data_IF_713723788733
#
_entry.id   IF_713723788733
#
_cell.length_a   1.000
_cell.length_b   1.000
_cell.length_c   1.000
_cell.angle_alpha   90.00
_cell.angle_beta   90.00
_cell.angle_gamma   90.00
#
_symmetry.space_group_name_H-M   'P 1'
#
loop_
_entity.id
_entity.type
_entity.pdbx_description
1 polymer ?
#
# COMPACT_ATOMS: atom_id res chain seq x y z
N UNK A 1 -9.80 8.46 -3.53
CA UNK A 1 -10.32 8.86 -4.65
C UNK A 1 -11.88 8.73 -4.67
N UNK A 2 -12.38 7.72 -4.28
CA UNK A 2 -14.13 8.39 -3.99
C UNK A 2 -14.61 9.00 -3.57
N UNK A 3 -13.95 9.54 -2.33
CA UNK A 3 -13.80 10.97 -1.30
C UNK A 3 -13.66 12.49 -2.65
N UNK A 4 -11.95 12.29 -3.17
CA UNK A 4 -12.12 13.29 -4.01
C UNK A 4 -13.16 13.58 -5.31
N UNK A 5 -13.71 12.49 -5.72
CA UNK A 5 -14.56 12.29 -6.68
C UNK A 5 -16.18 13.45 -6.30
N UNK A 6 -16.41 12.91 -4.53
CA UNK A 6 -17.41 13.28 -4.19
C UNK A 6 -17.18 15.12 -4.13
N UNK A 7 -15.89 15.27 -3.66
CA UNK A 7 -15.42 16.54 -3.42
C UNK A 7 -15.97 17.68 -4.80
N UNK A 8 -15.27 16.85 -5.88
CA UNK A 8 -15.36 17.35 -6.89
C UNK A 8 -16.43 17.99 -7.83
N UNK A 9 -17.48 16.63 -7.41
CA UNK A 9 -18.67 16.78 -8.34
C UNK A 9 -19.79 16.61 -7.81
N UNK A 10 -19.67 16.55 -6.39
CA UNK A 10 -20.92 16.95 -5.30
C UNK A 10 -22.20 15.81 -5.65
N UNK A 11 -23.35 15.96 -5.59
CA UNK A 11 -24.14 15.05 -6.35
C UNK A 11 -24.33 14.95 -7.57
N UNK A 12 -23.54 15.33 -7.96
CA UNK A 12 -23.14 14.96 -9.60
C UNK A 12 -22.48 13.80 -9.82
N UNK A 13 -22.33 12.99 -9.04
CA UNK A 13 -21.73 11.80 -8.56
C UNK A 13 -22.40 10.48 -8.21
N UNK A 14 -22.64 9.29 -9.13
CA UNK A 14 -23.13 8.14 -7.99
C UNK A 14 -21.89 7.47 -7.84
N UNK A 15 -21.57 6.48 -7.05
CA UNK A 15 -20.72 5.42 -6.82
C UNK A 15 -21.13 4.61 -6.60
N UNK A 16 -20.78 3.32 -7.31
CA UNK A 16 -20.91 2.06 -6.65
C UNK A 16 -19.63 1.12 -6.70
N UNK A 17 -19.26 0.49 -5.56
CA UNK A 17 -18.38 -0.69 -5.57
C UNK A 17 -18.78 -1.78 -6.10
N UNK A 18 -17.39 -2.93 -6.73
CA UNK A 18 -17.71 -3.62 -7.18
C UNK A 18 -16.84 -4.52 -6.48
N UNK A 19 -17.30 -5.75 -5.51
CA UNK A 19 -16.09 -6.73 -4.85
C UNK A 19 -16.00 -8.40 -4.75
N UNK A 20 -14.93 -9.27 -4.70
CA UNK A 20 -15.90 -10.36 -3.97
C UNK A 20 -16.62 -10.81 -3.55
N UNK A 21 -16.97 -11.67 -3.18
CA UNK A 21 -17.82 -12.10 -2.12
C UNK A 21 -17.35 -12.99 -0.91
N UNK A 22 -17.32 -12.53 0.39
CA UNK A 22 -16.71 -13.07 1.15
C UNK A 22 -15.37 -12.48 1.56
N UNK A 23 -15.15 -11.33 0.68
CA UNK A 23 -13.77 -10.59 1.07
C UNK A 23 -14.32 -9.33 2.38
N UNK A 24 -12.93 -8.69 2.53
CA UNK A 24 -12.28 -7.80 3.26
C UNK A 24 -13.29 -6.74 3.19
N UNK A 25 -13.70 -6.45 1.44
CA UNK A 25 -13.69 -4.98 1.03
C UNK A 25 -15.20 -5.18 1.02
N UNK A 26 -16.46 -6.48 1.48
CA UNK A 26 -17.87 -6.85 1.42
C UNK A 26 -18.26 -6.10 2.86
N UNK A 27 -17.41 -5.64 4.12
CA UNK A 27 -17.34 -5.31 5.06
C UNK A 27 -16.87 -3.89 5.22
N UNK A 28 -15.54 -3.63 4.61
CA UNK A 28 -15.30 -2.50 4.85
C UNK A 28 -15.88 -1.16 4.33
N UNK A 29 -15.85 -1.60 2.72
CA UNK A 29 -16.80 -0.27 1.82
C UNK A 29 -18.43 0.00 2.48
N UNK A 30 -19.28 -0.91 2.90
CA UNK A 30 -20.54 -0.68 3.48
C UNK A 30 -19.86 -0.03 5.06
N UNK A 31 -19.18 0.01 5.52
CA UNK A 31 -18.47 0.80 6.93
C UNK A 31 -18.23 2.02 6.67
N UNK A 32 -17.89 2.49 5.43
CA UNK A 32 -17.45 3.58 5.13
C UNK A 32 -18.99 4.60 4.12
N UNK A 33 -19.92 3.75 4.48
CA UNK A 33 -21.08 4.69 3.41
C UNK A 33 -21.90 4.33 1.95
N UNK A 34 -20.62 3.74 1.19
CA UNK A 34 -20.87 3.32 0.23
C UNK A 34 -21.71 1.82 -0.19
N UNK A 35 -21.91 1.83 -1.47
CA UNK A 35 -22.99 0.43 -2.10
C UNK A 35 -21.57 0.07 -2.39
N UNK A 36 -21.97 -1.75 -1.96
CA UNK A 36 -20.86 -2.50 -2.98
C UNK A 36 -21.95 -3.81 -3.33
N UNK A 37 -21.29 -4.02 -4.44
CA UNK A 37 -21.95 -5.84 -5.08
C UNK A 37 -20.72 -6.70 -5.13
N UNK A 38 -20.54 -7.79 -4.46
CA UNK A 38 -20.42 -8.67 -4.88
C UNK A 38 -20.30 -9.66 -5.80
N UNK A 39 -19.52 -10.48 -6.19
CA UNK A 39 -19.21 -10.72 -7.30
C UNK A 39 -18.78 -12.54 -7.12
N UNK A 40 -19.22 -13.65 -7.20
CA UNK A 40 -18.45 -14.83 -7.17
C UNK A 40 -17.42 -15.48 -7.90
N UNK A 41 -16.23 -15.00 -7.67
CA UNK A 41 -15.37 -14.60 -8.12
C UNK A 41 -14.21 -15.52 -7.40
N UNK A 42 -13.82 -16.75 -8.05
CA UNK A 42 -12.77 -16.98 -7.09
C UNK A 42 -11.21 -16.97 -7.46
N UNK A 43 -10.35 -16.55 -6.67
CA UNK A 43 -8.28 -16.72 -7.35
C UNK A 43 -8.23 -18.06 -7.99
N UNK A 44 -7.76 -18.12 -9.40
CA UNK A 44 -6.62 -19.21 -9.46
C UNK A 44 -6.11 -19.69 -8.29
N UNK A 45 -5.81 -20.82 -7.95
CA UNK A 45 -5.08 -21.86 -6.74
C UNK A 45 -4.01 -22.24 -8.04
N UNK A 46 -3.12 -21.84 -7.73
CA UNK A 46 -1.98 -22.66 -8.44
C UNK A 46 -1.87 -23.92 -8.39
N UNK A 47 -2.17 -24.46 -7.52
CA UNK A 47 -2.70 -26.25 -7.63
C UNK A 47 -4.16 -26.61 -8.11
N UNK A 48 -3.68 -27.40 -8.80
CA UNK A 48 -4.86 -28.23 -9.84
C UNK A 48 -5.58 -29.16 -8.79
N UNK A 49 -6.30 -28.85 -8.47
CA UNK A 49 -7.79 -29.03 -7.51
C UNK A 49 -8.97 -29.53 -7.82
N UNK A 50 -9.80 -30.79 -7.70
CA UNK A 50 -10.87 -30.35 -8.71
C UNK A 50 -11.56 -29.30 -8.35
N UNK A 51 -11.98 -28.28 -7.20
CA UNK A 51 -12.17 -26.43 -7.33
C UNK A 51 -12.12 -26.06 -8.56
N UNK A 52 -11.09 -26.49 -9.44
CA UNK A 52 -10.71 -25.61 -10.93
C UNK A 52 -11.84 -26.04 -11.72
N UNK A 53 -12.49 -27.08 -11.55
CA UNK A 53 -13.78 -27.39 -12.49
C UNK A 53 -14.68 -26.94 -12.45
N UNK A 54 -14.98 -26.24 -11.24
CA UNK A 54 -15.88 -25.35 -11.14
C UNK A 54 -15.58 -23.56 -11.82
N UNK A 55 -14.33 -23.67 -11.99
CA UNK A 55 -13.87 -22.59 -12.46
C UNK A 55 -14.34 -21.51 -13.87
N UNK A 56 -14.90 -22.25 -14.95
CA UNK A 56 -15.26 -22.03 -16.27
C UNK A 56 -16.91 -21.21 -15.63
N UNK A 57 -17.49 -22.25 -15.24
CA UNK A 57 -18.72 -21.77 -14.79
C UNK A 57 -18.85 -20.44 -13.12
N UNK A 58 -17.73 -20.63 -12.43
CA UNK A 58 -17.77 -18.78 -11.75
C UNK A 58 -17.63 -17.59 -12.68
N UNK A 59 -16.56 -17.97 -13.44
CA UNK A 59 -16.12 -16.90 -14.59
C UNK A 59 -17.34 -16.14 -15.35
N UNK A 60 -18.37 -17.49 -16.05
CA UNK A 60 -19.49 -17.36 -16.50
C UNK A 60 -21.07 -16.16 -15.79
N UNK A 61 -20.19 -17.14 -14.65
CA UNK A 61 -21.45 -16.46 -13.31
C UNK A 61 -21.06 -15.13 -13.21
N UNK A 62 -19.45 -14.94 -13.16
CA UNK A 62 -19.33 -13.41 -12.49
C UNK A 62 -19.28 -12.87 -13.92
N UNK A 63 -19.40 -12.88 -15.27
CA UNK A 63 -19.34 -11.90 -16.14
C UNK A 63 -21.03 -11.66 -16.35
N UNK A 64 -21.79 -12.46 -16.45
CA UNK A 64 -23.21 -12.38 -16.42
C UNK A 64 -23.73 -11.34 -15.30
N UNK A 65 -23.27 -11.67 -13.61
CA UNK A 65 -23.58 -10.91 -12.81
C UNK A 65 -22.81 -9.28 -13.12
N UNK A 66 -21.84 -9.21 -13.18
CA UNK A 66 -21.01 -7.66 -13.73
C UNK A 66 -21.59 -6.94 -15.02
N UNK A 67 -22.23 -7.47 -16.05
CA UNK A 67 -23.08 -6.99 -17.07
C UNK A 67 -24.38 -6.33 -16.39
N UNK A 68 -25.40 -7.09 -15.94
CA UNK A 68 -26.25 -6.99 -15.08
C UNK A 68 -26.14 -5.50 -13.82
N UNK A 69 -24.85 -6.00 -13.04
CA UNK A 69 -24.38 -4.76 -12.30
C UNK A 69 -24.48 -3.45 -12.83
N UNK A 70 -23.39 -3.30 -14.18
CA UNK A 70 -22.45 -2.44 -14.77
C UNK A 70 -24.36 -1.64 -15.51
N UNK A 71 -24.99 -2.38 -15.74
CA UNK A 71 -26.71 -1.97 -17.15
C UNK A 71 -27.42 -1.48 -16.06
N UNK A 72 -27.52 -2.25 -15.01
CA UNK A 72 -28.63 -1.75 -13.75
C UNK A 72 -28.52 -0.35 -13.02
N UNK A 73 -27.14 -0.01 -13.04
CA UNK A 73 -26.36 1.14 -12.88
C UNK A 73 -26.52 2.18 -13.41
N UNK A 74 -26.25 1.86 -14.91
CA UNK A 74 -25.97 3.01 -15.74
C UNK A 74 -24.69 3.41 -16.12
N UNK A 75 -23.50 2.68 -15.34
CA UNK A 75 -22.33 3.23 -15.14
C UNK A 75 -22.29 4.35 -16.48
N UNK A 76 -21.33 5.24 -16.33
CA UNK A 76 -21.04 5.69 -17.48
C UNK A 76 -19.15 6.05 -17.62
N UNK A 77 -18.81 5.26 -16.89
CA UNK A 77 -17.06 4.78 -16.69
C UNK A 77 -17.01 3.77 -15.68
N UNK A 78 -15.98 2.80 -15.89
CA UNK A 78 -15.35 1.57 -14.49
C UNK A 78 -14.16 2.10 -14.40
N UNK A 79 -14.16 1.98 -13.19
CA UNK A 79 -12.96 1.98 -12.92
C UNK A 79 -12.34 0.39 -12.12
N UNK A 80 -10.84 -0.10 -12.40
CA UNK A 80 -10.09 -1.22 -12.25
C UNK A 80 -8.80 -0.94 -11.68
N UNK A 81 -9.11 -1.24 -9.91
CA UNK A 81 -7.69 -1.63 -9.54
C UNK A 81 -6.83 -2.42 -9.65
N UNK A 82 -7.08 -3.59 -10.18
CA UNK A 82 -6.53 -5.03 -10.64
C UNK A 82 -7.53 -6.08 -9.44
N UNK A 83 -6.78 -7.30 -9.32
CA UNK A 83 -7.75 -8.58 -8.48
C UNK A 83 -8.88 -8.70 -9.52
N UNK A 84 -9.19 -9.46 -8.93
CA UNK A 84 -10.10 -11.00 -9.08
C UNK A 84 -11.27 -10.34 -9.97
N UNK A 85 -11.48 -9.49 -8.73
CA UNK A 85 -13.28 -9.29 -8.90
C UNK A 85 -13.18 -7.98 -10.21
N UNK A 86 -12.10 -7.10 -10.44
CA UNK A 86 -11.72 -5.76 -11.40
C UNK A 86 -11.81 -6.64 -12.95
N UNK A 87 -11.56 -7.94 -13.41
CA UNK A 87 -11.26 -8.67 -14.33
C UNK A 87 -12.88 -8.82 -15.02
N UNK A 88 -13.43 -9.34 -14.45
CA UNK A 88 -15.09 -9.37 -15.04
C UNK A 88 -15.73 -8.06 -15.02
N UNK A 89 -15.80 -7.31 -14.42
CA UNK A 89 -16.11 -5.77 -14.59
C UNK A 89 -15.69 -5.14 -15.92
N UNK A 90 -14.50 -4.91 -15.32
CA UNK A 90 -13.61 -3.79 -16.91
C UNK A 90 -13.73 -4.66 -18.19
N UNK A 91 -13.90 -6.07 -18.01
CA UNK A 91 -13.96 -7.15 -19.77
C UNK A 91 -15.18 -6.54 -19.42
N UNK A 92 -16.45 -7.10 -18.65
CA UNK A 92 -18.02 -6.68 -19.22
C UNK A 92 -18.26 -5.25 -19.88
N UNK A 93 -17.46 -4.05 -19.24
CA UNK A 93 -17.93 -2.89 -19.45
C UNK A 93 -17.39 -2.75 -20.93
N UNK A 94 -16.06 -3.08 -21.25
CA UNK A 94 -15.30 -3.06 -22.36
C UNK A 94 -16.37 -3.45 -23.96
N UNK A 95 -16.64 -4.51 -22.85
CA UNK A 95 -17.89 -5.33 -24.24
C UNK A 95 -18.80 -4.40 -24.78
N UNK A 96 -19.55 -3.80 -23.57
CA UNK A 96 -20.52 -2.76 -23.64
C UNK A 96 -20.27 -1.62 -24.08
N UNK A 97 -18.92 -1.30 -24.35
CA UNK A 97 -18.82 0.36 -25.01
C UNK A 97 -18.60 1.05 -24.30
N UNK A 98 -18.69 0.87 -22.51
CA UNK A 98 -18.27 1.47 -21.42
C UNK A 98 -16.88 1.89 -21.44
N UNK A 99 -16.60 3.10 -21.26
CA UNK A 99 -15.25 3.49 -21.10
C UNK A 99 -14.55 3.02 -19.85
N UNK A 100 -13.20 2.36 -19.66
CA UNK A 100 -12.80 1.93 -18.79
C UNK A 100 -11.51 2.64 -18.25
N UNK A 101 -11.09 2.94 -16.89
CA UNK A 101 -9.78 3.27 -16.63
C UNK A 101 -9.02 2.18 -15.80
N UNK A 102 -7.91 2.18 -15.83
CA UNK A 102 -7.43 1.00 -15.13
C UNK A 102 -6.29 2.20 -14.14
N UNK A 103 -6.08 1.66 -12.60
CA UNK A 103 -5.45 2.08 -11.49
C UNK A 103 -4.14 0.96 -11.70
N UNK A 104 -3.10 1.24 -11.93
CA UNK A 104 -1.93 0.36 -11.69
C UNK A 104 -1.02 0.72 -10.69
N UNK A 105 -1.52 0.47 -9.23
CA UNK A 105 -0.15 0.66 -7.62
C UNK A 105 0.41 0.72 -7.77
N UNK A 106 1.82 -0.75 -8.31
CA UNK A 106 2.67 -1.51 -8.06
C UNK A 106 3.52 -1.28 -9.17
N UNK A 107 4.95 -1.32 -9.66
CA UNK A 107 6.21 -1.06 -9.93
C UNK A 107 5.78 -1.85 -11.29
N UNK A 108 5.11 -3.48 -10.92
CA UNK A 108 5.36 -4.11 -12.21
C UNK A 108 4.08 -4.62 -12.14
N UNK A 109 2.97 -4.49 -13.71
CA UNK A 109 1.40 -4.81 -13.37
C UNK A 109 1.07 -5.75 -13.44
N UNK A 110 -0.05 -6.29 -12.77
CA UNK A 110 -0.84 -7.22 -12.36
C UNK A 110 -1.64 -7.91 -13.70
N UNK A 111 -2.02 -9.24 -13.72
CA UNK A 111 -2.03 -9.87 -15.16
C UNK A 111 -3.62 -9.37 -15.11
N UNK A 112 -4.27 -9.40 -14.85
CA UNK A 112 -5.83 -8.21 -14.77
C UNK A 112 -5.28 -7.21 -15.29
N UNK A 113 -4.46 -6.36 -14.91
CA UNK A 113 -4.56 -5.17 -15.44
C UNK A 113 -3.57 -4.76 -17.26
N UNK A 114 -3.00 -5.88 -17.37
CA UNK A 114 -2.33 -6.41 -18.54
C UNK A 114 -3.08 -6.90 -19.51
N UNK A 115 -3.59 -7.93 -19.74
CA UNK A 115 -5.03 -8.21 -20.36
C UNK A 115 -5.95 -7.41 -20.52
N UNK A 116 -6.88 -6.45 -20.15
CA UNK A 116 -7.28 -5.34 -20.28
C UNK A 116 -7.02 -3.67 -20.55
N UNK A 117 -5.93 -3.80 -20.32
CA UNK A 117 -5.01 -2.74 -21.30
C UNK A 117 -5.20 -2.28 -22.01
N UNK A 118 -5.31 -3.05 -23.28
CA UNK A 118 -5.23 -2.80 -24.86
C UNK A 118 -6.97 -2.22 -24.95
N UNK A 119 -7.48 -1.77 -24.26
CA UNK A 119 -9.07 -1.48 -24.17
C UNK A 119 -9.65 -0.66 -23.35
N UNK A 120 -8.53 0.00 -22.48
CA UNK A 120 -8.81 1.09 -21.28
C UNK A 120 -8.68 2.35 -22.25
N UNK A 121 -9.43 3.35 -21.69
CA UNK A 121 -8.89 4.91 -22.12
C UNK A 121 -7.69 5.48 -21.67
N UNK A 122 -7.76 4.82 -20.59
CA UNK A 122 -6.41 5.40 -19.55
C UNK A 122 -5.66 4.35 -18.80
N UNK A 123 -4.72 4.46 -18.22
CA UNK A 123 -3.96 4.06 -17.44
C UNK A 123 -3.06 4.73 -16.46
N UNK A 124 -3.84 5.00 -15.25
CA UNK A 124 -3.16 5.52 -14.43
C UNK A 124 -2.04 4.53 -13.61
N UNK A 125 -0.74 5.33 -13.37
CA UNK A 125 0.17 4.55 -13.07
C UNK A 125 0.68 5.19 -12.17
N UNK A 126 1.92 4.26 -10.85
CA UNK A 126 1.84 4.95 -9.74
C UNK A 126 3.89 4.61 -10.22
N UNK A 127 4.37 4.35 -10.67
CA UNK A 127 5.56 3.91 -11.35
C UNK A 127 6.10 4.52 -12.92
N UNK A 128 7.30 4.73 -12.82
CA UNK A 128 7.99 4.86 -14.33
C UNK A 128 8.21 3.44 -14.75
N UNK A 129 8.57 3.46 -16.06
CA UNK A 129 9.13 2.43 -16.88
C UNK A 129 7.63 0.95 -17.20
N UNK A 130 6.58 1.66 -16.84
CA UNK A 130 5.04 1.23 -17.12
C UNK A 130 4.98 0.71 -18.69
N UNK A 131 5.73 1.75 -19.67
CA UNK A 131 5.41 0.97 -21.36
C UNK A 131 5.71 -0.43 -21.85
N UNK A 132 6.83 -0.99 -20.72
CA UNK A 132 6.78 -2.40 -20.93
C UNK A 132 5.64 -3.39 -20.77
N UNK A 133 4.37 -2.78 -20.10
CA UNK A 133 3.48 -3.91 -19.65
C UNK A 133 1.92 -2.94 -20.67
N UNK A 134 2.11 -1.61 -21.02
CA UNK A 134 0.82 -1.15 -21.49
C UNK A 134 1.18 -0.19 -22.55
N UNK A 135 0.13 0.42 -23.21
CA UNK A 135 0.01 1.31 -24.43
C UNK A 135 0.44 2.49 -23.91
N UNK A 136 1.68 2.72 -24.34
CA UNK A 136 2.16 4.30 -24.13
C UNK A 136 1.30 5.22 -24.02
N UNK A 137 0.82 5.50 -25.16
CA UNK A 137 -0.30 6.65 -25.45
C UNK A 137 -1.83 6.27 -24.01
N UNK A 138 -1.66 5.50 -23.16
CA UNK A 138 -2.71 5.35 -22.78
C UNK A 138 -1.98 5.87 -21.05
N UNK A 139 -1.22 5.27 -20.92
CA UNK A 139 -0.16 5.49 -19.64
C UNK A 139 -0.52 7.08 -19.24
N UNK A 140 -0.94 7.52 -18.06
CA UNK A 140 -0.97 8.42 -17.38
C UNK A 140 -0.19 8.25 -15.93
N UNK A 141 0.96 9.45 -15.29
CA UNK A 141 1.50 9.30 -14.80
C UNK A 141 0.55 9.88 -13.31
N UNK A 142 0.16 9.32 -11.91
CA UNK A 142 -0.96 9.84 -11.33
C UNK A 142 -0.40 8.95 -10.03
N UNK A 143 0.68 8.36 -9.64
CA UNK A 143 1.09 7.92 -8.38
C UNK A 143 -0.26 7.27 -8.05
N UNK A 144 -0.25 6.70 -6.35
CA UNK A 144 -1.11 6.10 -5.62
C UNK A 144 -1.80 6.95 -4.96
N UNK A 145 -3.32 6.90 -5.27
CA UNK A 145 -4.54 7.77 -4.10
C UNK A 145 -4.20 7.20 -3.00
N UNK A 146 -3.37 7.76 -1.71
CA UNK A 146 -3.65 7.86 -0.37
C UNK A 146 -5.11 7.94 0.51
N UNK A 147 -5.12 7.38 1.87
CA UNK A 147 -5.96 7.96 2.59
C UNK A 147 -4.72 8.69 3.56
N UNK A 148 -5.71 9.96 3.84
CA UNK A 148 -5.12 10.89 5.08
C UNK A 148 -4.10 12.19 4.32
N UNK A 149 -4.23 12.94 4.95
CA UNK A 149 -3.24 14.36 4.98
C UNK A 149 -2.08 13.63 5.80
N UNK A 150 -0.62 13.33 5.34
CA UNK A 150 0.14 13.11 5.53
C UNK A 150 1.05 14.65 5.43
N UNK A 151 1.49 15.47 6.49
CA UNK A 151 2.08 16.96 6.73
C UNK A 151 1.91 17.53 6.20
N UNK A 152 -0.04 18.22 6.29
CA UNK A 152 -0.26 19.44 5.22
C UNK A 152 -0.07 20.92 6.55
N UNK A 153 0.84 21.51 6.61
CA UNK A 153 1.13 23.07 7.32
C UNK A 153 1.83 22.46 8.89
N UNK A 154 2.33 21.62 9.25
CA UNK A 154 2.96 21.89 10.12
C UNK A 154 4.20 22.06 10.00
N UNK A 155 4.95 23.09 11.28
CA UNK A 155 6.24 22.68 11.55
C UNK A 155 6.85 21.23 11.57
N UNK A 156 8.00 20.72 11.09
CA UNK A 156 8.32 19.44 11.32
C UNK A 156 9.15 19.43 12.52
N UNK A 157 9.81 20.13 13.05
CA UNK A 157 10.03 20.00 14.42
C UNK A 157 8.97 19.98 15.67
N UNK A 158 8.00 20.99 15.75
CA UNK A 158 7.03 20.92 16.30
C UNK A 158 6.13 19.55 16.19
N UNK A 159 6.13 19.36 15.27
CA UNK A 159 5.39 17.84 14.89
C UNK A 159 6.03 16.68 15.17
N UNK A 160 7.65 16.66 15.07
CA UNK A 160 8.32 15.30 15.79
C UNK A 160 7.99 15.64 17.43
N UNK A 161 7.84 16.27 17.96
CA UNK A 161 8.10 16.76 19.36
C UNK A 161 6.79 16.61 19.93
N UNK A 162 5.37 16.28 19.43
CA UNK A 162 4.66 16.15 19.67
C UNK A 162 4.28 14.48 20.00
N UNK A 163 4.93 14.29 18.57
CA UNK A 163 5.05 12.47 18.06
C UNK A 163 5.25 11.63 19.28
N UNK A 164 7.07 12.35 19.39
CA UNK A 164 7.61 11.48 20.30
C UNK A 164 7.05 11.61 22.02
N UNK A 165 6.58 13.21 22.12
CA UNK A 165 6.03 13.05 23.59
C UNK A 165 4.75 11.17 23.41
N UNK A 166 3.80 12.00 22.37
CA UNK A 166 2.83 10.75 22.21
C UNK A 166 2.93 9.28 22.24
N UNK A 167 4.54 8.92 21.82
CA UNK A 167 4.77 7.49 22.21
C UNK A 167 5.85 7.45 23.39
N UNK A 168 6.38 8.58 24.14
CA UNK A 168 6.95 8.67 25.33
C UNK A 168 8.10 8.07 24.66
N UNK A 169 8.88 8.65 24.21
CA UNK A 169 10.32 8.10 23.24
C UNK A 169 10.92 9.58 23.67
N UNK A 170 12.28 9.73 24.03
CA UNK A 170 12.91 10.68 23.99
C UNK A 170 13.87 11.63 22.51
N UNK A 171 13.59 13.14 22.61
CA UNK A 171 14.39 13.59 21.91
C UNK A 171 15.81 13.32 20.77
N UNK A 172 16.54 13.20 22.00
CA UNK A 172 18.41 12.69 21.22
C UNK A 172 18.80 11.63 21.34
N UNK A 173 17.89 10.82 20.92
CA UNK A 173 17.92 9.43 20.49
C UNK A 173 17.01 9.31 19.18
N UNK A 174 17.82 8.72 18.14
CA UNK A 174 17.23 8.29 16.97
C UNK A 174 15.97 7.19 17.04
N UNK A 175 14.86 7.54 15.83
CA UNK A 175 14.02 6.98 16.31
C UNK A 175 13.49 6.03 15.00
N UNK A 176 13.36 4.85 15.18
CA UNK A 176 12.96 3.48 14.11
C UNK A 176 11.88 3.12 14.23
N UNK A 177 10.88 3.31 13.05
CA UNK A 177 9.60 2.46 13.23
C UNK A 177 9.84 1.25 12.69
N UNK A 178 9.51 0.17 13.05
CA UNK A 178 9.31 -1.01 12.62
C UNK A 178 7.48 -1.53 12.03
N UNK A 179 7.39 -1.56 11.04
CA UNK A 179 6.24 -1.91 10.86
C UNK A 179 5.83 -2.74 9.70
N UNK A 180 5.16 -4.18 10.39
CA UNK A 180 4.48 -5.24 9.66
C UNK A 180 3.30 -5.46 8.79
N UNK A 181 2.87 -4.33 8.69
CA UNK A 181 1.27 -3.97 8.29
C UNK A 181 0.31 -4.65 9.21
N UNK A 182 -1.30 -4.05 9.00
CA UNK A 182 -1.80 -4.66 10.04
C UNK A 182 -2.42 -5.81 10.45
N UNK A 183 -2.12 -6.86 9.91
CA UNK A 183 -1.83 -8.35 10.28
C UNK A 183 -0.57 -8.59 10.93
N UNK A 184 0.74 -8.05 10.95
CA UNK A 184 1.67 -7.89 11.05
C UNK A 184 2.64 -9.28 10.98
N UNK A 185 4.21 -9.15 10.65
CA UNK A 185 5.27 -9.89 9.47
C UNK A 185 5.71 -10.73 10.95
N UNK A 186 5.88 -11.72 10.87
CA UNK A 186 6.75 -13.00 11.74
C UNK A 186 8.43 -12.75 11.81
N UNK A 187 8.82 -12.36 10.24
CA UNK A 187 10.38 -11.98 10.22
C UNK A 187 10.28 -10.77 10.75
N UNK A 188 9.79 -9.49 11.24
CA UNK A 188 10.17 -8.48 11.44
C UNK A 188 10.05 -8.14 13.36
N UNK A 189 8.70 -9.16 14.01
CA UNK A 189 8.80 -9.44 14.98
C UNK A 189 10.19 -10.37 15.64
N UNK A 190 10.34 -11.29 14.88
CA UNK A 190 11.33 -11.91 15.08
C UNK A 190 12.72 -11.68 15.17
N UNK A 191 12.58 -10.58 13.90
CA UNK A 191 14.03 -9.54 14.08
C UNK A 191 13.84 -8.74 15.70
N UNK A 192 12.89 -8.01 15.83
CA UNK A 192 12.89 -7.48 17.28
C UNK A 192 13.08 -8.18 18.38
N UNK A 193 12.49 -9.55 18.35
CA UNK A 193 12.95 -10.10 19.50
C UNK A 193 14.09 -10.48 19.69
N UNK A 194 14.91 -10.61 18.66
CA UNK A 194 16.74 -10.99 18.73
C UNK A 194 17.35 -9.69 19.17
N UNK A 195 16.61 -8.74 19.08
CA UNK A 195 17.22 -6.96 19.60
C UNK A 195 17.04 -6.29 20.60
N UNK A 196 15.79 -7.14 21.21
CA UNK A 196 14.79 -6.36 22.49
C UNK A 196 16.10 -5.96 23.51
N UNK A 197 17.07 -7.13 23.99
CA UNK A 197 17.46 -6.64 24.99
C UNK A 197 18.88 -5.93 24.96
N UNK A 198 19.28 -6.10 23.61
CA UNK A 198 20.43 -4.80 23.12
C UNK A 198 19.80 -3.53 22.96
N UNK A 199 18.86 -3.38 22.38
CA UNK A 199 18.19 -1.80 22.03
C UNK A 199 17.86 -1.60 23.51
N UNK A 200 17.92 -2.06 24.50
CA UNK A 200 17.56 -1.49 26.18
C UNK A 200 18.35 -1.51 26.56
N UNK A 201 19.44 -2.38 26.58
CA UNK A 201 20.70 -2.25 27.53
C UNK A 201 21.55 -1.03 26.73
N UNK A 202 21.78 -1.02 25.63
CA UNK A 202 22.86 -0.03 24.98
C UNK A 202 21.99 1.45 24.82
N UNK A 203 20.81 1.39 25.11
CA UNK A 203 19.94 3.05 25.27
C UNK A 203 20.00 3.77 23.74
N UNK A 204 20.87 3.31 22.68
CA UNK A 204 21.51 4.32 21.34
C UNK A 204 20.45 4.67 20.23
N UNK A 205 19.95 3.79 20.77
CA UNK A 205 17.87 4.31 19.55
C UNK A 205 17.01 3.89 20.03
N UNK A 206 15.96 4.22 20.18
CA UNK A 206 14.62 3.54 20.39
C UNK A 206 13.48 3.40 19.23
N UNK A 207 12.98 2.69 19.81
CA UNK A 207 11.90 1.84 18.48
C UNK A 207 10.31 2.28 18.38
N UNK A 208 9.72 2.05 17.82
CA UNK A 208 8.11 1.92 17.24
C UNK A 208 8.23 1.00 16.81
N UNK A 209 7.34 -0.30 17.21
CA UNK A 209 7.00 -1.45 17.18
C UNK A 209 5.73 -1.46 17.05
N UNK A 210 5.14 -1.77 15.50
CA UNK A 210 3.81 -2.78 15.37
C UNK A 210 4.14 -4.11 14.92
N UNK A 211 3.40 -4.95 16.38
CA UNK A 211 3.65 -6.02 16.01
C UNK A 211 2.25 -6.60 15.22
N UNK A 212 1.48 -6.53 14.99
CA UNK A 212 0.08 -6.78 13.91
C UNK A 212 -0.64 -7.63 14.72
N UNK A 213 -1.73 -7.62 14.62
CA UNK A 213 -3.51 -8.32 15.13
C UNK A 213 -2.78 -10.04 15.84
N UNK A 214 -2.00 -10.47 14.78
CA UNK A 214 -2.12 -11.46 14.65
C UNK A 214 -1.18 -12.19 15.60
N UNK A 215 0.17 -11.34 15.61
CA UNK A 215 1.37 -11.53 17.01
C UNK A 215 1.04 -11.18 18.24
N UNK A 216 0.23 -9.87 18.29
CA UNK A 216 0.41 -9.64 19.78
C UNK A 216 0.23 -10.06 21.20
N UNK A 217 -0.94 -11.40 21.00
CA UNK A 217 -0.30 -11.87 22.17
C UNK A 217 0.74 -12.57 22.50
N UNK A 218 1.38 -13.64 20.99
CA UNK A 218 2.82 -13.67 21.39
C UNK A 218 4.07 -12.68 21.74
N UNK A 219 3.75 -11.91 21.15
CA UNK A 219 4.34 -10.72 21.68
C UNK A 219 4.39 -9.84 22.73
N UNK A 220 3.43 -9.65 23.33
CA UNK A 220 3.24 -9.75 24.84
C UNK A 220 3.48 -10.67 25.97
N UNK A 221 3.44 -12.16 25.59
CA UNK A 221 4.01 -12.70 26.11
C UNK A 221 5.40 -13.23 26.23
N UNK A 222 6.02 -12.61 25.45
CA UNK A 222 7.62 -12.01 24.84
C UNK A 222 8.19 -11.70 25.58
N UNK A 223 7.64 -10.40 25.84
CA UNK A 223 8.26 -8.69 26.63
C UNK A 223 7.80 -9.03 28.10
N UNK A 224 6.93 -10.30 28.87
CA UNK A 224 6.81 -10.12 30.19
C UNK A 224 8.26 -10.50 30.56
N UNK A 225 8.36 -9.73 31.71
CA UNK A 225 9.71 -9.65 32.60
C UNK A 225 10.61 -8.86 32.14
N UNK A 226 10.52 -8.85 30.70
CA UNK A 226 11.44 -8.00 30.32
C UNK A 226 11.40 -6.17 30.00
N UNK A 227 12.87 -5.48 30.10
CA UNK A 227 12.65 -3.94 30.01
C UNK A 227 12.46 -3.55 28.32
N UNK A 228 11.33 -2.56 28.44
CA UNK A 228 10.71 -1.70 27.26
C UNK A 228 11.17 -0.89 27.05
N UNK A 229 12.49 0.10 27.83
CA UNK A 229 12.64 0.99 27.73
C UNK A 229 13.49 1.78 26.09
N UNK A 230 13.08 2.83 26.17
CA UNK A 230 12.90 3.15 24.42
C UNK A 230 12.32 2.45 23.21
N UNK A 231 11.36 1.56 23.78
CA UNK A 231 10.74 0.79 22.93
C UNK A 231 9.08 0.72 23.16
N UNK A 232 8.43 1.48 22.38
CA UNK A 232 6.92 1.42 21.98
C UNK A 232 5.99 0.62 21.39
N UNK A 233 5.50 -0.23 21.60
CA UNK A 233 4.85 -1.47 21.10
C UNK A 233 3.46 -1.48 20.64
N UNK A 234 2.67 -1.90 20.30
CA UNK A 234 1.55 -1.84 20.05
C UNK A 234 0.78 -2.78 18.82
N UNK A 235 -0.28 -3.36 18.66
CA UNK A 235 -0.97 -4.23 17.79
C UNK A 235 -1.06 -3.48 16.37
N UNK A 236 -1.44 -2.38 16.86
CA UNK A 236 -1.55 -1.29 15.04
C UNK A 236 -1.19 0.17 15.48
N UNK A 237 -1.18 0.69 14.92
CA UNK A 237 -0.56 2.20 15.29
C UNK A 237 -1.88 3.15 14.74
N UNK A 238 -2.34 3.62 15.54
CA UNK A 238 -3.62 4.47 14.87
C UNK A 238 -3.17 5.92 14.48
N UNK A 239 -2.49 6.41 15.06
CA UNK A 239 -1.32 7.47 14.37
C UNK A 239 -0.26 7.64 14.04
N UNK A 240 -0.62 7.22 12.86
CA UNK A 240 0.11 6.72 11.94
C UNK A 240 1.41 7.86 11.49
N UNK A 241 0.60 9.25 11.75
CA UNK A 241 1.07 10.44 11.07
C UNK A 241 1.86 10.66 11.90
N UNK A 242 1.39 10.27 13.30
CA UNK A 242 3.31 10.71 14.29
C UNK A 242 3.99 9.77 14.81
N UNK A 243 3.97 8.72 14.22
CA UNK A 243 4.36 7.57 13.87
C UNK A 243 5.64 7.57 12.88
N UNK A 244 4.88 8.65 11.68
CA UNK A 244 6.44 8.76 10.07
C UNK A 244 6.68 10.09 10.99
N UNK A 245 5.99 11.40 11.52
CA UNK A 245 6.93 11.95 12.20
C UNK A 245 8.37 11.95 13.05
N UNK A 246 7.94 11.28 14.13
CA UNK A 246 8.59 10.42 15.45
C UNK A 246 9.95 9.61 14.61
N UNK A 247 9.84 9.16 13.19
CA UNK A 247 10.56 7.69 12.74
C UNK A 247 11.71 8.79 12.27
N UNK A 248 12.72 8.43 12.39
CA UNK A 248 14.18 8.84 11.61
C UNK A 248 14.47 8.08 10.38
N UNK A 249 13.79 6.47 10.64
CA UNK A 249 14.44 5.41 9.65
C UNK A 249 12.96 4.79 9.95
N UNK A 250 12.44 3.97 8.59
CA UNK A 250 11.60 3.06 8.47
C UNK A 250 11.74 2.03 8.24
N UNK A 251 11.61 1.13 8.72
CA UNK A 251 12.01 -0.63 8.49
C UNK A 251 10.12 -0.87 8.60
N UNK A 252 10.02 -1.85 7.04
CA UNK A 252 8.55 -2.59 6.49
C UNK A 252 8.79 -3.10 5.46
N UNK A 253 7.49 -3.51 5.26
CA UNK A 253 7.32 -4.36 3.61
C UNK A 253 7.05 -3.31 2.83
N UNK A 254 7.39 -3.69 1.62
CA UNK A 254 7.39 -2.35 0.49
C UNK A 254 5.46 -2.48 -0.31
N UNK A 255 4.56 -2.80 0.64
CA UNK A 255 3.69 -2.57 -0.34
C UNK A 255 3.04 -1.29 -1.11
N UNK A 256 2.10 -1.33 -1.86
CA UNK A 256 2.23 -0.23 -2.24
C UNK A 256 1.89 0.82 -1.95
N UNK A 257 0.94 1.11 -0.68
CA UNK A 257 0.76 1.92 -0.38
C UNK A 257 1.69 2.61 0.89
N UNK A 258 2.45 1.94 1.49
CA UNK A 258 2.97 2.32 2.21
C UNK A 258 4.90 2.77 1.47
N UNK A 259 4.97 2.27 0.09
CA UNK A 259 6.12 2.66 -0.92
C UNK A 259 5.63 4.27 -0.84
N UNK A 260 4.45 4.70 -1.37
CA UNK A 260 3.86 5.74 -1.61
C UNK A 260 3.45 6.67 -0.25
N UNK A 261 3.62 6.50 0.45
CA UNK A 261 3.00 7.15 2.21
C UNK A 261 4.64 7.55 2.43
N UNK A 262 5.69 6.59 1.98
CA UNK A 262 7.14 6.93 2.57
C UNK A 262 7.62 8.21 1.46
N UNK A 263 7.57 7.91 0.31
CA UNK A 263 7.74 8.95 -0.69
C UNK A 263 6.92 9.96 -0.52
N UNK A 264 6.21 10.22 0.39
CA UNK A 264 5.16 11.56 0.52
C UNK A 264 5.74 12.21 1.44
N UNK A 265 5.92 11.63 2.70
CA UNK A 265 6.72 12.03 3.85
C UNK A 265 8.66 11.80 3.79
N UNK A 266 9.10 11.61 2.93
CA UNK A 266 10.68 11.48 2.74
C UNK A 266 11.30 10.92 4.07
N UNK A 267 11.17 9.94 4.28
CA UNK A 267 11.65 9.42 5.21
C UNK A 267 12.47 8.34 4.41
N UNK A 268 13.98 8.03 4.82
CA UNK A 268 14.28 6.93 5.00
C UNK A 268 13.92 5.92 4.96
N UNK A 269 14.15 4.80 4.14
CA UNK A 269 13.21 3.51 4.22
C UNK A 269 14.57 2.26 3.93
N UNK A 270 13.96 1.32 4.83
CA UNK A 270 14.43 -0.27 4.89
C UNK A 270 13.53 -0.92 4.51
N UNK A 271 13.40 -1.38 3.17
CA UNK A 271 11.93 -2.96 2.96
C UNK A 271 12.78 -4.20 3.35
N UNK A 272 11.51 -5.10 3.89
CA UNK A 272 12.15 -6.23 3.78
C UNK A 272 10.88 -6.86 3.14
N UNK A 273 10.48 -6.92 1.42
CA UNK A 273 9.69 -7.50 0.94
C UNK A 273 9.01 -8.52 1.01
N UNK A 274 7.59 -9.07 0.76
CA UNK A 274 7.28 -10.52 1.38
C UNK A 274 7.79 -11.42 0.33
N UNK A 275 7.73 -12.80 0.49
CA UNK A 275 8.39 -13.31 -0.35
C UNK A 275 6.47 -14.08 -0.33
N UNK A 276 5.80 -13.92 0.02
CA UNK A 276 4.11 -14.81 -0.36
C UNK A 276 3.16 -13.79 -1.00
N UNK A 277 3.87 -12.51 -2.22
CA UNK A 277 2.67 -11.63 -2.51
C UNK A 277 2.51 -12.25 -3.95
N UNK A 278 1.51 -11.84 -4.93
CA UNK A 278 1.79 -12.24 -6.17
C UNK A 278 2.96 -11.42 -7.27
N UNK A 279 3.74 -12.27 -8.01
CA UNK A 279 4.00 -11.84 -9.18
C UNK A 279 5.77 -11.34 -7.83
N UNK A 280 5.69 -11.54 -7.02
CA UNK A 280 6.87 -11.10 -6.31
C UNK A 280 6.68 -9.01 -6.17
N UNK A 281 5.91 -8.40 -6.53
CA UNK A 281 5.52 -7.30 -6.67
C UNK A 281 6.03 -6.25 -5.57
N UNK A 282 6.25 -6.57 -4.51
CA UNK A 282 6.91 -5.94 -3.14
C UNK A 282 8.46 -6.19 -3.20
N UNK A 283 8.89 -7.03 -3.99
CA UNK A 283 10.61 -6.38 -4.50
C UNK A 283 10.75 -5.79 -5.50
N UNK A 284 10.05 -6.00 -6.51
CA UNK A 284 10.10 -5.09 -7.22
C UNK A 284 9.57 -3.69 -7.00
N UNK A 285 8.28 -3.33 -6.30
CA UNK A 285 8.35 -1.78 -5.38
C UNK A 285 9.45 -1.48 -4.64
N UNK A 286 9.92 -2.27 -3.83
CA UNK A 286 11.43 -1.85 -3.47
C UNK A 286 12.66 -1.64 -4.52
N UNK A 287 13.01 -2.35 -5.15
CA UNK A 287 13.89 -2.03 -5.96
C UNK A 287 13.47 -1.28 -6.74
N UNK A 288 12.42 -0.96 -7.59
CA UNK A 288 12.03 0.66 -8.14
C UNK A 288 12.34 2.25 -7.89
N UNK A 289 12.71 1.68 -5.67
CA UNK A 289 13.33 3.27 -4.95
C UNK A 289 14.88 2.82 -4.55
N UNK A 290 15.25 1.18 -4.40
CA UNK A 290 16.66 1.35 -4.20
C UNK A 290 17.17 1.61 -5.45
N UNK A 291 17.21 1.16 -6.79
CA UNK A 291 17.63 1.96 -8.18
C UNK A 291 17.74 3.45 -8.38
N UNK A 292 17.09 4.15 -7.63
CA UNK A 292 17.21 5.66 -7.11
C UNK A 292 18.10 6.16 -6.05
N UNK A 293 18.35 5.00 -5.06
CA UNK A 293 19.11 5.38 -4.05
C UNK A 293 18.10 6.02 -2.75
N UNK A 294 16.90 5.85 -2.97
CA UNK A 294 15.40 6.52 -2.41
C UNK A 294 15.47 5.65 -1.60
N UNK A 295 16.12 4.19 -0.99
CA UNK A 295 15.46 2.88 0.07
C UNK A 295 16.21 2.02 -0.19
N UNK A 296 16.72 1.12 0.89
CA UNK A 296 17.42 -0.11 1.52
C UNK A 296 16.24 -1.12 0.86
N UNK A 297 17.07 -2.44 0.95
CA UNK A 297 16.21 -4.00 0.83
C UNK A 297 17.24 -4.28 1.39
N UNK A 298 16.31 -5.54 2.20
CA UNK A 298 16.94 -6.59 3.06
C UNK A 298 16.19 -7.64 2.62
N UNK A 299 16.55 -8.96 2.50
CA UNK A 299 15.92 -10.12 1.86
C UNK A 299 15.34 -10.78 3.00
N UNK A 300 13.82 -11.36 2.62
CA UNK A 300 12.88 -11.70 4.08
C UNK A 300 13.70 -12.99 4.88
N UNK A 301 14.28 -13.61 4.44
CA UNK A 301 15.03 -14.72 4.94
C UNK A 301 16.42 -14.11 5.91
N UNK A 302 16.97 -13.24 5.23
CA UNK A 302 18.36 -12.46 5.98
C UNK A 302 17.82 -11.55 6.99
N UNK A 303 16.66 -11.47 7.00
CA UNK A 303 16.16 -10.21 8.36
C UNK A 303 16.35 -10.44 9.69
N UNK A 304 15.92 -11.82 9.80
CA UNK A 304 16.41 -11.74 11.51
C UNK A 304 17.46 -11.54 11.92
N UNK A 305 18.54 -11.90 11.16
CA UNK A 305 19.96 -11.84 11.80
C UNK A 305 20.67 -10.30 11.00
N UNK A 306 20.31 -9.74 9.86
CA UNK A 306 21.10 -9.26 9.14
C UNK A 306 20.13 -7.46 8.54
N UNK A 307 19.12 -7.71 9.44
CA UNK A 307 18.13 -6.31 9.08
C UNK A 307 19.17 -4.96 10.18
N UNK A 308 19.04 -5.42 11.37
CA UNK A 308 19.55 -4.50 12.65
C UNK A 308 20.56 -3.81 12.23
N UNK A 309 21.55 -4.49 12.03
CA UNK A 309 22.90 -4.25 11.42
C UNK A 309 22.90 -3.13 10.27
N UNK A 310 22.13 -3.27 9.41
CA UNK A 310 21.59 -2.15 8.48
C UNK A 310 21.27 -1.16 9.22
N UNK A 311 20.66 -1.42 9.96
CA UNK A 311 19.82 0.00 10.37
C UNK A 311 20.91 0.75 11.28
N UNK A 312 21.89 0.12 12.15
CA UNK A 312 22.78 1.15 12.64
C UNK A 312 24.25 1.73 11.87
N UNK A 313 23.42 0.61 11.02
CA UNK A 313 24.97 1.38 9.80
C UNK A 313 24.47 2.70 8.89
N UNK A 314 23.09 2.71 8.70
CA UNK A 314 22.38 3.41 8.26
C UNK A 314 22.04 4.74 9.21
N UNK A 315 21.70 4.54 10.46
CA UNK A 315 21.83 5.42 11.61
C UNK A 315 23.20 6.49 12.13
N UNK A 316 24.08 5.60 11.75
CA UNK A 316 25.56 5.92 12.07
C UNK A 316 26.09 6.96 10.75
N UNK A 317 25.33 6.94 9.53
CA UNK A 317 25.39 7.97 8.31
C UNK A 317 24.55 8.71 8.19
N UNK A 318 24.99 9.91 8.85
CA UNK A 318 23.59 11.16 8.49
C UNK A 318 23.31 11.60 6.86
N UNK A 319 24.36 11.35 6.41
CA UNK A 319 24.33 12.31 5.14
C UNK A 319 23.69 11.25 4.04
N UNK A 320 23.95 9.62 4.54
CA UNK A 320 23.59 8.99 3.62
C UNK A 320 21.83 9.07 3.50
N UNK A 321 21.30 9.36 5.16
CA UNK A 321 19.97 9.35 5.37
C UNK A 321 19.30 10.58 4.93
N UNK A 322 20.31 11.90 4.58
CA UNK A 322 19.83 13.04 4.11
C UNK A 322 19.21 12.49 2.63
N UNK A 323 20.57 12.41 1.94
CA UNK A 323 20.07 11.81 0.36
C UNK A 323 18.85 10.92 -0.17
N UNK A 324 19.05 9.57 0.89
CA UNK A 324 18.05 8.93 0.79
C UNK A 324 16.46 9.40 1.02
N UNK A 325 16.37 10.50 2.15
CA UNK A 325 14.99 11.37 2.16
C UNK A 325 15.06 12.44 1.22
N UNK A 326 15.93 12.92 0.60
CA UNK A 326 15.67 13.52 -0.44
C UNK A 326 15.20 12.91 -2.07
N UNK A 327 16.18 11.56 -2.50
CA UNK A 327 15.50 11.02 -3.14
C UNK A 327 14.42 10.26 -3.24
N UNK A 328 13.56 9.87 -1.52
CA UNK A 328 13.02 9.16 -1.92
C UNK A 328 11.63 10.31 -2.16
N UNK A 329 11.62 11.55 -1.53
CA UNK A 329 10.79 12.82 -1.41
C UNK A 329 10.32 12.98 -3.34
N UNK A 330 11.39 13.12 -3.90
CA UNK A 330 11.14 13.21 -5.23
C UNK A 330 9.89 12.53 -5.85
N UNK A 331 10.42 11.33 -5.72
CA UNK A 331 8.83 10.48 -5.99
C UNK A 331 7.89 10.50 -5.60
N UNK A 332 7.51 11.37 -4.50
CA UNK A 332 6.32 11.42 -4.03
C UNK A 332 4.97 12.03 -5.02
N UNK A 333 3.85 11.89 -5.14
CA UNK A 333 3.00 12.13 -5.80
C UNK A 333 1.42 12.74 -4.72
N UNK A 334 1.59 14.18 -4.65
CA UNK A 334 0.55 14.21 -3.03
C UNK A 334 -0.72 14.49 -3.73
N UNK A 335 -0.67 14.95 -5.25
CA UNK A 335 -2.34 15.07 -5.60
C UNK A 335 -2.64 13.62 -6.26
N UNK A 336 -2.14 12.70 -6.11
CA UNK A 336 -3.01 11.23 -7.02
C UNK A 336 -4.31 11.28 -6.78
N UNK A 337 -5.11 11.40 -5.95
CA UNK A 337 -6.49 11.08 -5.98
C UNK A 337 -7.00 11.96 -6.70
N UNK A 338 -6.53 13.41 -7.26
CA UNK A 338 -6.97 14.55 -7.60
C UNK A 338 -6.48 14.41 -8.89
N UNK A 339 -5.79 13.85 -9.69
CA UNK A 339 -4.64 13.60 -10.77
C UNK A 339 -5.68 11.79 -11.82
N UNK A 340 -6.18 11.32 -10.45
CA UNK A 340 -7.19 10.26 -10.97
C UNK A 340 -8.46 10.65 -11.98
N UNK A 341 -8.80 11.64 -10.51
CA UNK A 341 -10.31 12.22 -10.58
C UNK A 341 -10.25 13.00 -11.82
N UNK A 342 -9.51 14.16 -12.34
CA UNK A 342 -9.55 14.59 -13.51
C UNK A 342 -9.21 13.66 -14.69
N UNK A 343 -8.84 12.51 -15.34
CA UNK A 343 -8.64 11.77 -15.96
C UNK A 343 -9.85 10.72 -15.74
N UNK A 344 -10.43 10.41 -14.90
CA UNK A 344 -11.81 10.03 -14.78
C UNK A 344 -12.82 11.02 -15.64
N UNK A 345 -13.07 12.15 -15.64
CA UNK A 345 -13.98 13.20 -15.78
C UNK A 345 -13.91 13.17 -16.94
N UNK A 346 -12.50 13.41 -17.32
CA UNK A 346 -11.96 13.41 -19.09
C UNK A 346 -12.35 12.58 -20.02
N UNK A 347 -12.21 11.13 -19.76
CA UNK A 347 -12.65 9.78 -20.35
C UNK A 347 -14.60 10.20 -20.42
N UNK A 348 -14.79 10.44 -19.41
CA UNK A 348 -16.29 10.49 -19.10
C UNK A 348 -17.11 11.55 -20.14
N UNK A 349 -16.50 12.57 -20.26
CA UNK A 349 -16.80 14.15 -21.30
C UNK A 349 -16.50 13.94 -22.80
N UNK A 350 -15.60 12.89 -23.37
CA UNK A 350 -15.13 12.78 -24.63
C UNK A 350 -16.28 11.48 -24.82
N UNK A 351 -16.82 10.99 -24.21
CA UNK A 351 -17.47 10.49 -24.89
C UNK A 351 -19.18 10.65 -26.60
#
# INVERSE_FOLDING_TARGET
MAEALQRRLGDGVELLFVGAEGKMEMEKIPALGYRIEGLPVAGLQRRLTARNLSLPFKVAASLRKARRVIRSFGADVVVGFGGYASAPVLWSAQRMGIPTLIQEQNSYAGVTNKLLASRARRICVAYEGMKRFFPKERIVMTGNPLRGRFAEGADPAARKAEALAYFGLEADKPVVLVVGGSLGTRTLNNMMKANVERITAEGRLQVIWQTGKFYEREMTEFMQGRSSEGIWRGAFIDRMDLAYAAADVVVGRSGAGTVSELCLIGKPAIFVPSPNVAEDHQTKNALALVEKGAALLVRDGEAVSGLFPVVEALLADPERMRRMAANIRVLGIADSAERIVDEIVAVVSTK
#
